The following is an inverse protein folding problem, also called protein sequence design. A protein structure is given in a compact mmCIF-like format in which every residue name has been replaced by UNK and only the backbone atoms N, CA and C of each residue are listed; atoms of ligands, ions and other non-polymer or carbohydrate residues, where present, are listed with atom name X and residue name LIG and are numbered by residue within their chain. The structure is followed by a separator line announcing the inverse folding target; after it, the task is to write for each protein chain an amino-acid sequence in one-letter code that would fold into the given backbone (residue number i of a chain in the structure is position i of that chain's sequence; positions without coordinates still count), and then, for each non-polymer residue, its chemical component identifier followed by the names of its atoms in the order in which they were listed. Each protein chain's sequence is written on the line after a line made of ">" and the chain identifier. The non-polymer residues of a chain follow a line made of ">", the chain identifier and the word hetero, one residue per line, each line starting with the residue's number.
data_IF_514261674598
#
_entry.id   IF_514261674598
#
_cell.length_a   1.000
_cell.length_b   1.000
_cell.length_c   1.000
_cell.angle_alpha   90.00
_cell.angle_beta   90.00
_cell.angle_gamma   90.00
#
_symmetry.space_group_name_H-M   'P 1'
#
loop_
_entity.id
_entity.type
_entity.pdbx_description
1 polymer ?
#
# COMPACT_ATOMS: atom_id res chain seq x y z
N UNK A 1 28.61 19.56 -57.65
CA UNK A 1 28.51 20.95 -57.08
C UNK A 1 28.05 21.41 -55.66
N UNK A 2 28.90 21.13 -55.26
CA UNK A 2 29.51 21.71 -54.07
C UNK A 2 28.62 22.45 -52.52
N UNK A 3 28.79 21.37 -51.70
CA UNK A 3 28.85 21.67 -50.39
C UNK A 3 29.21 23.00 -49.80
N UNK A 4 28.59 23.40 -48.79
CA UNK A 4 28.84 24.42 -48.03
C UNK A 4 28.31 23.53 -46.88
N UNK A 5 29.17 23.10 -45.78
CA UNK A 5 29.00 23.30 -44.08
C UNK A 5 29.39 24.35 -43.70
N UNK A 6 28.64 24.55 -43.35
CA UNK A 6 29.08 25.59 -41.91
C UNK A 6 28.52 25.24 -40.42
N UNK A 7 29.79 25.45 -39.82
CA UNK A 7 30.30 25.19 -38.64
C UNK A 7 29.92 26.08 -37.74
N UNK A 8 28.95 25.47 -36.80
CA UNK A 8 28.24 26.51 -35.97
C UNK A 8 28.93 25.77 -34.39
N UNK A 9 29.85 26.16 -34.28
CA UNK A 9 30.74 25.84 -32.69
C UNK A 9 31.15 27.14 -31.92
N UNK A 10 30.14 27.83 -31.07
CA UNK A 10 31.13 28.47 -29.71
C UNK A 10 29.92 28.84 -29.50
N UNK A 11 29.43 27.89 -27.77
CA UNK A 11 28.60 29.01 -26.84
C UNK A 11 28.16 27.72 -25.83
N UNK A 12 28.71 26.47 -25.27
CA UNK A 12 28.18 26.12 -23.76
C UNK A 12 28.93 26.57 -22.85
N UNK A 13 30.01 27.12 -23.16
CA UNK A 13 31.20 27.68 -21.93
C UNK A 13 30.59 29.00 -20.93
N UNK A 14 29.68 29.71 -20.98
CA UNK A 14 29.23 30.89 -20.36
C UNK A 14 28.14 30.45 -19.71
N UNK A 15 27.49 29.22 -19.95
CA UNK A 15 25.78 28.69 -19.12
C UNK A 15 26.33 28.35 -18.24
N UNK A 16 27.80 27.65 -18.46
CA UNK A 16 27.93 26.50 -16.88
C UNK A 16 28.18 27.17 -15.51
N UNK A 17 29.39 28.58 -15.80
CA UNK A 17 29.56 29.16 -14.71
C UNK A 17 28.60 29.88 -14.54
N UNK A 18 27.24 30.39 -14.62
CA UNK A 18 26.18 30.75 -14.08
C UNK A 18 25.52 29.57 -13.36
N UNK A 19 25.54 29.06 -13.23
CA UNK A 19 24.65 27.60 -12.98
C UNK A 19 25.56 27.22 -11.87
N UNK A 20 26.60 27.40 -11.61
CA UNK A 20 27.41 26.59 -10.34
C UNK A 20 26.92 27.77 -9.21
N UNK A 21 26.73 29.02 -9.59
CA UNK A 21 26.90 30.07 -8.47
C UNK A 21 25.44 30.43 -7.70
N UNK A 22 24.49 29.60 -8.24
CA UNK A 22 23.13 29.21 -7.57
C UNK A 22 23.09 27.96 -6.78
N UNK A 23 23.42 27.57 -6.26
CA UNK A 23 23.70 26.40 -5.64
C UNK A 23 24.04 26.00 -4.09
N UNK A 24 24.96 27.12 -4.29
CA UNK A 24 25.85 26.73 -2.58
C UNK A 24 24.86 27.24 -1.30
N UNK A 25 24.36 26.17 -1.07
CA UNK A 25 23.70 26.27 0.34
C UNK A 25 24.56 27.18 1.48
N UNK A 26 24.54 27.89 1.87
CA UNK A 26 25.25 28.31 3.07
C UNK A 26 25.66 27.30 4.23
N UNK A 27 27.17 27.35 4.69
CA UNK A 27 26.84 26.21 6.14
C UNK A 27 25.89 26.14 7.25
N UNK A 28 25.33 27.42 6.94
CA UNK A 28 24.02 27.54 7.98
C UNK A 28 22.96 26.53 7.74
N UNK A 29 22.88 26.35 6.61
CA UNK A 29 21.56 25.70 5.76
C UNK A 29 22.04 24.37 5.41
N UNK A 30 23.15 24.23 5.38
CA UNK A 30 23.78 22.19 5.61
C UNK A 30 23.53 22.13 7.11
N UNK A 31 24.39 22.30 8.03
CA UNK A 31 23.68 21.97 9.43
C UNK A 31 22.54 21.84 9.55
N UNK A 32 21.35 23.21 9.19
CA UNK A 32 19.82 22.75 10.05
C UNK A 32 19.83 21.28 8.55
N UNK A 33 19.82 21.01 7.45
CA UNK A 33 19.37 19.96 6.88
C UNK A 33 19.86 18.84 7.65
N UNK A 34 21.17 18.78 8.35
CA UNK A 34 22.02 17.72 8.85
C UNK A 34 20.84 17.59 9.81
N UNK A 35 20.71 18.80 11.01
CA UNK A 35 19.78 18.36 12.50
C UNK A 35 18.60 17.99 11.70
N UNK A 36 17.75 18.24 11.07
CA UNK A 36 16.60 17.75 10.11
C UNK A 36 16.21 16.59 10.05
N UNK A 37 17.54 15.87 9.30
CA UNK A 37 17.63 14.71 8.39
C UNK A 37 17.53 13.52 10.11
N UNK A 38 18.54 14.54 11.01
CA UNK A 38 19.24 13.06 11.92
C UNK A 38 17.82 13.04 12.76
N UNK A 39 16.87 14.09 13.11
CA UNK A 39 15.44 14.02 13.78
C UNK A 39 14.65 12.99 13.04
N UNK A 40 14.26 13.28 11.52
CA UNK A 40 13.96 11.82 10.80
C UNK A 40 14.01 10.56 11.23
N UNK A 41 15.85 10.09 11.15
CA UNK A 41 16.37 9.19 11.55
C UNK A 41 15.73 8.79 12.78
N UNK A 42 15.89 9.53 13.60
CA UNK A 42 15.54 8.97 14.72
C UNK A 42 13.73 8.74 14.93
N UNK A 43 12.90 9.27 14.29
CA UNK A 43 11.25 9.14 13.94
C UNK A 43 11.34 8.01 13.29
N UNK A 44 11.58 8.01 12.34
CA UNK A 44 11.80 6.13 11.71
C UNK A 44 11.67 5.48 12.23
N UNK A 45 13.44 5.19 13.01
CA UNK A 45 13.81 4.28 14.02
C UNK A 45 12.58 3.69 14.99
N UNK A 46 12.11 4.78 16.01
CA UNK A 46 11.09 4.77 16.67
C UNK A 46 9.75 4.00 15.86
N UNK A 47 9.63 4.70 14.94
CA UNK A 47 7.95 3.79 14.29
C UNK A 47 8.60 2.56 13.80
N UNK A 48 9.55 2.16 13.04
CA UNK A 48 10.37 0.77 12.93
C UNK A 48 9.88 -0.55 14.04
N UNK A 49 10.16 0.18 15.21
CA UNK A 49 10.47 -0.49 16.20
C UNK A 49 8.68 -0.43 16.98
N UNK A 50 7.94 0.40 16.90
CA UNK A 50 6.63 0.19 17.06
C UNK A 50 5.83 -0.80 16.15
N UNK A 51 5.98 -0.23 14.95
CA UNK A 51 5.73 -1.57 13.94
C UNK A 51 5.65 -3.03 13.69
N UNK A 52 7.56 -3.37 14.50
CA UNK A 52 7.42 -4.29 14.75
C UNK A 52 6.71 -5.14 16.01
N UNK A 53 6.30 -4.44 17.12
CA UNK A 53 5.57 -4.65 18.26
C UNK A 53 4.39 -4.92 17.98
N UNK A 54 3.92 -4.26 17.00
CA UNK A 54 2.54 -4.14 16.46
C UNK A 54 2.18 -5.40 15.42
N UNK A 55 3.12 -6.08 14.32
CA UNK A 55 3.01 -6.98 13.76
C UNK A 55 3.10 -7.82 14.43
N UNK A 56 4.02 -8.61 15.70
CA UNK A 56 3.70 -9.74 16.27
C UNK A 56 2.48 -9.94 16.96
N UNK A 57 1.58 -9.09 17.37
CA UNK A 57 0.36 -8.85 17.85
C UNK A 57 -0.53 -9.09 16.81
N UNK A 58 -0.22 -8.81 15.53
CA UNK A 58 -1.57 -8.82 14.48
C UNK A 58 -0.85 -10.44 13.68
N UNK A 59 0.15 -10.88 13.51
CA UNK A 59 0.86 -12.14 13.33
C UNK A 59 0.01 -13.13 14.27
N UNK A 60 0.17 -13.08 15.39
CA UNK A 60 -0.70 -13.88 16.64
C UNK A 60 -2.20 -13.95 16.50
N UNK A 61 -3.00 -12.74 16.04
CA UNK A 61 -4.68 -13.14 15.79
C UNK A 61 -4.89 -13.45 14.38
N UNK A 62 -3.87 -13.26 13.32
CA UNK A 62 -3.88 -13.63 11.96
C UNK A 62 -3.99 -15.25 12.36
N UNK A 63 -3.19 -15.61 13.18
CA UNK A 63 -2.85 -17.21 13.27
C UNK A 63 -4.07 -17.97 13.74
N UNK A 64 -4.21 -17.05 14.71
CA UNK A 64 -5.77 -17.63 15.94
C UNK A 64 -6.59 -17.61 15.24
N UNK A 65 -6.88 -16.76 13.97
CA UNK A 65 -8.00 -16.67 12.84
C UNK A 65 -8.11 -17.26 12.08
N UNK A 66 -6.27 -17.94 11.08
CA UNK A 66 -6.90 -18.78 10.27
C UNK A 66 -7.67 -20.10 10.09
N UNK A 67 -8.28 -21.20 11.91
CA UNK A 67 -8.72 -22.45 11.61
C UNK A 67 -10.31 -21.71 11.23
N UNK A 68 -10.61 -20.60 12.06
CA UNK A 68 -11.98 -20.46 11.46
C UNK A 68 -12.49 -19.83 10.53
N UNK A 69 -11.50 -19.43 9.18
CA UNK A 69 -11.40 -19.30 8.14
C UNK A 69 -11.43 -20.27 7.19
N UNK A 70 -10.57 -21.23 7.56
CA UNK A 70 -10.41 -22.80 6.65
C UNK A 70 -11.81 -23.51 6.82
N UNK A 71 -12.14 -23.37 7.72
CA UNK A 71 -13.42 -24.13 8.58
C UNK A 71 -14.36 -23.82 6.93
N UNK A 72 -14.74 -22.91 6.18
CA UNK A 72 -15.52 -22.59 4.96
C UNK A 72 -14.86 -23.55 3.95
N UNK A 73 -13.21 -23.62 3.97
CA UNK A 73 -12.86 -24.29 2.42
C UNK A 73 -12.70 -26.35 2.97
N UNK A 74 -13.22 -26.48 4.24
CA UNK A 74 -13.72 -27.47 4.42
C UNK A 74 -15.10 -28.28 4.34
N UNK A 75 -16.25 -27.39 4.32
CA UNK A 75 -17.51 -28.32 4.44
C UNK A 75 -17.44 -28.17 2.85
N UNK A 76 -18.13 -29.16 2.44
CA UNK A 76 -17.98 -30.44 1.45
C UNK A 76 -18.86 -29.66 0.59
N UNK A 77 -18.46 -29.18 -0.61
CA UNK A 77 -18.52 -27.98 -2.08
C UNK A 77 -18.70 -26.90 -1.60
N UNK A 78 -17.91 -26.39 -0.48
CA UNK A 78 -17.55 -24.87 -0.41
C UNK A 78 -16.07 -24.83 -0.93
N UNK A 79 -15.52 -26.11 -0.61
CA UNK A 79 -13.41 -25.86 -1.33
C UNK A 79 -14.16 -25.62 -2.95
N UNK A 80 -15.15 -25.93 -3.96
CA UNK A 80 -15.11 -25.98 -5.36
C UNK A 80 -15.42 -24.50 -5.17
N UNK A 81 -16.42 -23.83 -4.60
CA UNK A 81 -16.48 -22.46 -4.84
C UNK A 81 -15.58 -21.17 -4.13
N UNK A 82 -15.00 -21.63 -3.78
CA UNK A 82 -13.91 -20.31 -3.02
C UNK A 82 -12.35 -20.77 -3.56
N UNK A 83 -12.08 -20.18 -4.78
CA UNK A 83 -10.57 -20.00 -5.20
C UNK A 83 -10.09 -19.16 -4.83
N UNK A 84 -8.54 -19.27 -3.94
CA UNK A 84 -7.62 -18.03 -3.69
C UNK A 84 -7.06 -18.29 -5.15
N UNK A 85 -6.40 -16.86 -5.43
CA UNK A 85 -5.21 -16.96 -6.40
C UNK A 85 -4.16 -15.99 -5.64
N UNK A 86 -2.93 -16.16 -5.80
CA UNK A 86 -2.19 -15.58 -4.93
C UNK A 86 -1.29 -14.76 -6.56
N UNK A 87 -1.29 -13.65 -6.53
CA UNK A 87 0.04 -12.57 -7.17
C UNK A 87 -1.65 -11.85 -8.11
N UNK A 88 -0.89 -11.22 -9.12
CA UNK A 88 -1.03 -10.69 -9.67
C UNK A 88 -1.83 -10.85 -11.05
N UNK A 89 -2.11 -12.03 -11.53
CA UNK A 89 -3.15 -12.80 -12.72
C UNK A 89 -4.07 -12.52 -12.64
N UNK A 90 -4.98 -12.39 -13.66
CA UNK A 90 -6.44 -11.82 -13.63
C UNK A 90 -6.65 -12.95 -13.13
N UNK A 91 -7.86 -12.92 -12.73
CA UNK A 91 -9.32 -13.56 -12.13
C UNK A 91 -9.58 -14.00 -13.84
N UNK A 92 -9.75 -15.60 -14.13
CA UNK A 92 -10.12 -16.17 -15.26
C UNK A 92 -11.52 -15.54 -15.68
N UNK A 93 -12.17 -15.16 -14.43
CA UNK A 93 -13.57 -15.47 -14.54
C UNK A 93 -14.59 -14.34 -13.99
N UNK A 94 -14.01 -12.71 -14.43
CA UNK A 94 -15.00 -11.43 -14.50
C UNK A 94 -16.00 -11.59 -16.16
N UNK A 95 -16.28 -12.39 -16.16
CA UNK A 95 -17.73 -12.87 -16.61
C UNK A 95 -18.77 -12.29 -15.84
N UNK A 96 -20.00 -11.37 -16.18
CA UNK A 96 -21.15 -11.32 -15.75
C UNK A 96 -20.81 -9.85 -14.97
N UNK A 97 -21.65 -9.65 -14.07
CA UNK A 97 -21.68 -8.77 -12.81
C UNK A 97 -20.85 -9.12 -11.71
N UNK A 98 -19.70 -8.09 -11.59
CA UNK A 98 -18.63 -8.65 -10.30
C UNK A 98 -19.22 -7.72 -9.14
N UNK A 99 -18.77 -7.55 -7.82
CA UNK A 99 -18.39 -7.02 -7.11
C UNK A 99 -17.16 -7.57 -5.93
N UNK A 100 -16.56 -6.47 -6.23
CA UNK A 100 -14.97 -6.49 -5.75
C UNK A 100 -14.94 -5.72 -4.71
N UNK A 101 -14.28 -6.29 -3.67
CA UNK A 101 -14.21 -5.63 -2.14
C UNK A 101 -12.61 -5.81 -2.00
N UNK A 102 -12.37 -4.51 -2.00
CA UNK A 102 -10.80 -3.89 -2.08
C UNK A 102 -10.43 -3.65 -0.30
N UNK A 103 -9.14 -4.89 0.25
CA UNK A 103 -9.61 -4.13 1.51
C UNK A 103 -7.61 -3.56 1.17
N UNK A 104 -7.77 -2.15 2.08
CA UNK A 104 -6.36 -1.60 2.30
C UNK A 104 -6.24 -1.02 3.82
N UNK A 105 -5.82 0.14 4.20
CA UNK A 105 -5.23 0.80 4.76
C UNK A 105 -5.84 2.06 5.31
N UNK A 106 -6.33 2.62 6.11
CA UNK A 106 -6.44 3.84 6.67
C UNK A 106 -4.74 5.14 6.70
N UNK A 107 -3.84 4.15 7.11
CA UNK A 107 -2.68 4.94 7.49
C UNK A 107 -2.04 4.55 6.61
N UNK A 108 -0.95 5.89 6.48
CA UNK A 108 0.10 6.36 5.40
C UNK A 108 1.49 5.41 6.04
N UNK A 109 2.53 5.53 5.29
CA UNK A 109 3.98 5.40 5.43
C UNK A 109 4.80 3.88 5.76
N UNK A 110 3.21 3.20 4.76
CA UNK A 110 3.33 1.40 4.87
C UNK A 110 3.85 0.99 3.20
N UNK A 111 4.93 1.60 2.98
CA UNK A 111 6.02 1.50 1.98
C UNK A 111 4.88 1.09 0.64
N UNK A 112 4.75 0.77 0.01
CA UNK A 112 3.73 0.33 -1.48
C UNK A 112 3.00 -0.74 -1.47
N UNK A 113 2.75 -1.17 -0.32
CA UNK A 113 1.12 -2.13 -0.42
C UNK A 113 -0.56 -1.52 -0.70
N UNK A 114 -0.48 -0.09 -0.41
CA UNK A 114 -1.96 0.33 -1.01
C UNK A 114 -1.57 0.49 -2.31
N UNK A 115 -0.20 0.99 -2.27
CA UNK A 115 -0.58 1.30 -4.45
C UNK A 115 -0.70 -0.48 -5.09
N UNK A 116 0.08 -1.34 -4.56
CA UNK A 116 0.27 -2.25 -4.81
C UNK A 116 -1.16 -3.31 -5.10
N UNK A 117 -2.29 -3.10 -4.45
CA UNK A 117 -3.53 -3.51 -4.33
C UNK A 117 -4.42 -2.20 -4.88
N UNK A 118 -3.99 -1.25 -4.88
CA UNK A 118 -5.23 -0.53 -6.13
C UNK A 118 -4.62 -0.53 -7.70
N UNK A 119 -3.25 -1.35 -7.93
CA UNK A 119 -2.82 -1.34 -9.40
C UNK A 119 -3.38 -2.89 -9.35
N UNK A 120 -3.73 -3.80 -8.71
CA UNK A 120 -4.52 -5.21 -8.73
C UNK A 120 -5.89 -4.86 -8.72
N UNK A 121 -6.49 -3.91 -8.12
CA UNK A 121 -7.94 -4.08 -8.55
C UNK A 121 -8.12 -3.19 -9.68
N UNK A 122 -7.12 -2.12 -10.44
CA UNK A 122 -7.30 -1.78 -11.43
C UNK A 122 -7.07 -2.72 -12.78
N UNK A 123 -6.04 -3.78 -12.43
CA UNK A 123 -5.90 -4.59 -13.58
C UNK A 123 -7.11 -5.77 -13.94
N UNK A 124 -7.52 -5.91 -12.66
CA UNK A 124 -8.47 -7.06 -12.39
C UNK A 124 -9.90 -6.76 -13.11
N UNK A 125 -10.43 -5.49 -12.78
CA UNK A 125 -11.18 -4.84 -13.55
C UNK A 125 -11.13 -4.22 -14.93
N UNK A 126 -9.73 -4.30 -15.30
CA UNK A 126 -9.69 -3.69 -17.00
C UNK A 126 -10.41 -4.58 -18.19
N UNK A 127 -11.76 -3.96 -19.07
CA UNK A 127 -12.21 -4.64 -19.60
C UNK A 127 -13.54 -5.35 -19.45
N UNK A 128 -13.80 -4.94 -18.00
CA UNK A 128 -15.17 -5.44 -17.60
C UNK A 128 -15.89 -3.87 -16.41
N UNK A 129 -14.90 -2.83 -16.38
CA UNK A 129 -15.60 -1.94 -16.12
C UNK A 129 -17.07 -1.56 -15.68
N UNK A 130 -17.96 -1.90 -16.47
CA UNK A 130 -19.15 -1.49 -16.73
C UNK A 130 -20.13 -2.38 -15.86
N UNK A 131 -19.58 -3.62 -15.75
CA UNK A 131 -20.19 -4.87 -14.92
C UNK A 131 -19.30 -5.25 -13.53
N UNK A 132 -18.72 -3.97 -13.20
CA UNK A 132 -18.06 -4.28 -11.93
C UNK A 132 -18.47 -3.54 -10.94
N UNK A 133 -18.77 -3.56 -9.49
CA UNK A 133 -18.92 -2.85 -8.41
C UNK A 133 -18.00 -2.66 -7.63
N UNK A 134 -17.30 -1.25 -6.64
CA UNK A 134 -16.36 -1.79 -6.23
C UNK A 134 -16.68 -1.49 -4.69
N UNK A 135 -16.31 -2.42 -3.62
CA UNK A 135 -16.39 -1.50 -1.95
C UNK A 135 -14.66 -1.35 -1.13
N UNK A 136 -14.74 -0.49 -0.97
CA UNK A 136 -13.23 -0.22 -0.45
C UNK A 136 -13.55 0.14 1.11
N UNK A 137 -12.15 -0.38 1.58
CA UNK A 137 -12.77 -1.08 2.55
C UNK A 137 -10.66 -0.24 3.18
N UNK A 138 -10.53 1.08 3.90
CA UNK A 138 -9.34 1.64 4.07
C UNK A 138 -9.28 3.24 2.87
N UNK A 139 -9.18 3.91 3.72
CA UNK A 139 -9.19 5.12 2.87
C UNK A 139 -8.20 5.23 1.95
N UNK A 140 -6.62 4.73 1.79
CA UNK A 140 -5.88 4.92 1.50
C UNK A 140 -6.29 4.11 -0.43
N UNK A 141 -6.55 2.97 -0.43
CA UNK A 141 -6.97 2.57 -1.35
C UNK A 141 -8.06 3.32 -2.25
N UNK A 142 -9.04 3.94 -1.81
CA UNK A 142 -10.15 4.92 -2.18
C UNK A 142 -9.36 6.18 -2.66
N UNK A 143 -8.52 6.83 -2.24
CA UNK A 143 -8.02 8.00 -2.48
C UNK A 143 -6.98 7.80 -3.62
N UNK A 144 -6.52 6.42 -4.35
CA UNK A 144 -6.22 5.89 -5.77
C UNK A 144 -6.93 5.68 -6.50
N UNK A 145 -8.00 4.87 -6.23
CA UNK A 145 -8.95 4.13 -7.20
C UNK A 145 -10.02 5.40 -7.55
N UNK A 146 -10.04 6.26 -6.87
CA UNK A 146 -11.17 7.58 -7.13
C UNK A 146 -10.94 8.25 -8.58
N UNK A 147 -9.93 8.16 -8.93
CA UNK A 147 -9.19 9.23 -10.10
C UNK A 147 -9.76 8.50 -11.22
N UNK A 148 -9.60 6.77 -11.04
CA UNK A 148 -9.93 6.24 -12.61
C UNK A 148 -11.07 5.17 -12.48
N UNK A 149 -11.45 4.74 -11.07
CA UNK A 149 -12.99 3.51 -10.42
C UNK A 149 -13.57 4.73 -10.04
N UNK A 150 -14.08 5.79 -9.75
CA UNK A 150 -14.89 7.00 -9.08
C UNK A 150 -16.38 6.61 -9.44
N UNK A 151 -16.81 5.86 -10.69
CA UNK A 151 -18.00 6.05 -11.03
C UNK A 151 -18.34 4.36 -10.11
N UNK A 152 -17.56 3.85 -10.68
CA UNK A 152 -17.58 1.70 -9.87
C UNK A 152 -17.68 2.29 -8.41
N UNK A 153 -16.65 2.85 -7.51
CA UNK A 153 -16.87 2.76 -6.08
C UNK A 153 -18.76 3.21 -5.94
N UNK A 154 -19.13 1.79 -4.85
CA UNK A 154 -20.34 1.76 -4.57
C UNK A 154 -20.55 2.17 -3.02
N UNK A 155 -18.97 2.16 -2.36
CA UNK A 155 -19.57 1.77 -1.01
C UNK A 155 -17.86 2.25 -0.63
N UNK A 156 -17.49 2.60 0.94
CA UNK A 156 -16.33 2.97 1.13
C UNK A 156 -16.18 2.96 2.65
N UNK A 157 -15.59 2.32 3.61
CA UNK A 157 -15.71 1.77 5.19
C UNK A 157 -14.27 2.70 5.32
N UNK A 158 -14.12 3.19 6.31
CA UNK A 158 -12.88 4.01 6.82
C UNK A 158 -12.81 3.82 8.59
N UNK A 159 -11.70 4.04 9.02
CA UNK A 159 -11.63 3.50 10.09
C UNK A 159 -11.92 2.50 11.12
N UNK A 160 -11.51 1.50 10.17
CA UNK A 160 -11.66 0.29 10.95
C UNK A 160 -10.79 -0.53 11.04
N UNK A 161 -9.42 -0.25 11.38
CA UNK A 161 -8.17 -0.43 11.63
C UNK A 161 -7.68 0.55 13.27
N UNK A 162 -8.61 1.41 13.78
CA UNK A 162 -8.73 2.08 14.96
C UNK A 162 -8.30 1.16 16.23
N UNK A 163 -9.14 -0.49 16.51
CA UNK A 163 -9.19 -1.71 16.90
C UNK A 163 -8.55 -2.45 15.83
N UNK A 164 -8.19 -3.68 16.87
CA UNK A 164 -7.77 -5.07 15.98
C UNK A 164 -9.07 -5.47 15.22
N UNK A 165 -8.86 -5.72 13.93
CA UNK A 165 -10.13 -6.35 12.98
C UNK A 165 -10.62 -7.33 13.65
N UNK A 166 -12.11 -7.62 13.90
CA UNK A 166 -13.09 -8.37 14.26
C UNK A 166 -14.14 -8.79 13.52
N UNK A 167 -14.59 -9.76 13.98
CA UNK A 167 -15.79 -10.44 13.33
C UNK A 167 -16.97 -9.41 12.65
N UNK A 168 -17.33 -8.70 14.11
CA UNK A 168 -18.49 -7.99 13.71
C UNK A 168 -18.47 -7.15 13.13
N UNK A 169 -17.37 -6.48 12.69
CA UNK A 169 -17.23 -5.23 12.15
C UNK A 169 -16.92 -5.46 10.34
N UNK A 170 -16.77 -7.01 10.18
CA UNK A 170 -16.89 -7.83 8.76
C UNK A 170 -17.81 -8.17 8.72
N UNK A 171 -18.75 -8.73 9.20
CA UNK A 171 -20.08 -8.96 9.41
C UNK A 171 -21.16 -7.75 8.80
N UNK A 172 -20.95 -6.65 9.41
CA UNK A 172 -21.80 -5.63 8.74
C UNK A 172 -21.33 -4.87 7.70
N UNK A 173 -19.90 -5.58 7.05
CA UNK A 173 -19.77 -5.14 6.03
C UNK A 173 -19.98 -6.17 5.30
N UNK A 174 -20.40 -6.91 5.14
CA UNK A 174 -20.60 -7.59 4.34
C UNK A 174 -22.57 -7.43 4.28
N UNK A 175 -23.20 -7.41 5.39
CA UNK A 175 -24.87 -7.23 4.99
C UNK A 175 -24.89 -5.98 3.96
N UNK A 176 -24.19 -4.54 4.58
CA UNK A 176 -23.97 -3.25 3.90
C UNK A 176 -23.61 -3.68 2.04
N UNK A 177 -22.58 -4.77 1.47
CA UNK A 177 -22.28 -5.18 0.36
C UNK A 177 -24.15 -5.94 -0.04
N UNK A 178 -24.37 -6.57 0.71
CA UNK A 178 -25.17 -7.92 -0.11
C UNK A 178 -26.42 -6.92 -0.05
N UNK A 179 -26.89 -5.84 0.75
CA UNK A 179 -27.72 -4.83 0.57
C UNK A 179 -28.13 -3.86 -0.52
N UNK A 180 -26.26 -3.84 -0.55
CA UNK A 180 -25.97 -2.78 -1.83
C UNK A 180 -26.18 -3.30 -3.53
N UNK A 181 -25.66 -4.79 -3.72
CA UNK A 181 -25.74 -5.48 -4.69
C UNK A 181 -27.56 -6.06 -5.29
N UNK A 182 -27.61 -5.47 -6.55
CA UNK A 182 -29.04 -5.56 -6.97
C UNK A 182 -29.59 -7.24 -7.17
N UNK A 183 -27.94 -7.68 -7.98
CA UNK A 183 -28.58 -9.27 -8.23
C UNK A 183 -28.16 -10.37 -7.50
N UNK A 184 -28.72 -11.38 -7.62
CA UNK A 184 -28.38 -12.59 -7.01
C UNK A 184 -27.11 -13.48 -7.48
N UNK A 185 -26.89 -12.85 -9.00
CA UNK A 185 -26.26 -13.67 -9.66
C UNK A 185 -24.75 -13.01 -9.83
N UNK A 186 -24.60 -12.09 -9.07
CA UNK A 186 -23.00 -11.49 -8.51
C UNK A 186 -21.71 -12.15 -8.05
N UNK A 187 -21.24 -12.20 -8.67
CA UNK A 187 -19.90 -12.86 -8.16
C UNK A 187 -19.07 -11.76 -7.37
N UNK A 188 -18.47 -12.63 -5.81
CA UNK A 188 -17.75 -11.30 -4.96
C UNK A 188 -16.28 -12.14 -5.14
N UNK A 189 -15.24 -10.94 -5.27
CA UNK A 189 -14.13 -10.74 -5.36
C UNK A 189 -13.56 -10.15 -3.67
N UNK A 190 -13.02 -10.76 -3.17
CA UNK A 190 -11.87 -9.91 -2.24
C UNK A 190 -10.81 -10.18 -2.31
N UNK A 191 -10.13 -8.23 -2.70
CA UNK A 191 -9.06 -8.37 -2.85
C UNK A 191 -8.40 -8.08 -1.87
N UNK A 192 -7.29 -8.48 -1.13
CA UNK A 192 -6.25 -8.30 -0.07
C UNK A 192 -5.18 -8.32 -0.27
N UNK A 193 -4.14 -8.05 0.97
CA UNK A 193 -2.45 -8.52 0.85
C UNK A 193 -2.10 -9.58 1.83
N UNK A 194 -2.12 -10.47 1.13
CA UNK A 194 -1.89 -11.82 2.12
C UNK A 194 -0.13 -11.77 2.56
N UNK A 195 -0.67 -11.96 3.77
CA UNK A 195 1.05 -12.05 4.53
C UNK A 195 2.10 -13.47 4.58
N UNK A 196 2.75 -13.60 4.01
CA UNK A 196 3.54 -14.62 3.62
C UNK A 196 5.35 -14.60 4.88
N UNK A 197 5.50 -13.25 5.27
CA UNK A 197 6.51 -13.41 6.42
C UNK A 197 7.07 -11.97 6.36
N UNK A 198 7.38 -12.07 7.60
CA UNK A 198 8.17 -10.58 8.27
C UNK A 198 8.30 -9.09 6.98
N UNK A 199 8.96 -9.92 5.55
CA UNK A 199 9.17 -9.23 4.82
C UNK A 199 8.57 -9.62 3.27
N UNK A 200 7.79 -10.00 3.36
CA UNK A 200 7.18 -10.43 1.93
C UNK A 200 5.30 -10.21 2.61
N UNK A 201 4.78 -9.85 1.37
CA UNK A 201 3.34 -9.78 1.05
C UNK A 201 3.08 -10.30 -0.29
N UNK A 202 1.97 -10.67 -0.53
CA UNK A 202 1.47 -10.82 -1.84
C UNK A 202 0.07 -10.29 -2.24
N UNK A 203 -0.58 -9.55 -2.83
CA UNK A 203 -1.69 -9.17 -3.18
C UNK A 203 -2.56 -10.24 -4.17
N UNK A 204 -3.54 -11.09 -3.57
CA UNK A 204 -4.28 -12.26 -2.96
C UNK A 204 -5.96 -11.36 -3.48
N UNK A 205 -6.16 -12.60 -4.56
CA UNK A 205 -7.37 -12.32 -4.38
C UNK A 205 -8.72 -13.71 -4.38
N UNK A 206 -9.76 -13.80 -3.63
CA UNK A 206 -10.34 -14.40 -2.98
C UNK A 206 -11.92 -14.47 -3.35
N UNK A 207 -12.21 -15.43 -4.60
CA UNK A 207 -13.07 -15.26 -5.51
C UNK A 207 -14.12 -16.51 -4.77
N UNK A 208 -15.46 -15.61 -4.63
CA UNK A 208 -16.47 -16.85 -3.62
C UNK A 208 -17.77 -16.89 -5.24
N UNK A 209 -18.09 -17.90 -4.91
CA UNK A 209 -19.05 -18.33 -5.71
C UNK A 209 -20.77 -17.92 -5.87
N UNK A 210 -21.47 -17.25 -7.07
CA UNK A 210 -22.21 -16.75 -6.94
C UNK A 210 -23.55 -17.17 -6.21
N UNK A 211 -23.95 -18.53 -6.20
CA UNK A 211 -24.67 -19.79 -5.20
C UNK A 211 -24.37 -20.60 -5.28
N UNK A 212 -24.08 -21.03 -3.48
CA UNK A 212 -24.27 -22.00 -3.31
C UNK A 212 -24.81 -23.60 -4.38
N UNK A 213 -24.08 -24.36 -4.69
CA UNK A 213 -24.46 -25.60 -5.64
C UNK A 213 -25.82 -26.16 -4.20
N UNK A 214 -27.16 -25.87 -4.63
CA UNK A 214 -27.72 -26.77 -3.94
C UNK A 214 -27.36 -28.45 -3.74
N UNK A 215 -26.91 -28.99 -4.49
CA UNK A 215 -26.87 -30.51 -4.80
C UNK A 215 -25.56 -30.74 -4.11
N UNK A 216 -24.91 -29.50 -3.56
CA UNK A 216 -23.53 -30.17 -2.29
C UNK A 216 -24.05 -30.48 -1.25
N UNK A 217 -25.50 -30.06 -0.72
CA UNK A 217 -25.83 -30.21 0.47
C UNK A 217 -27.08 -31.20 0.83
N UNK A 218 -27.01 -32.03 -0.30
CA UNK A 218 -28.06 -33.05 -0.69
C UNK A 218 -27.78 -34.11 0.49
N UNK A 219 -26.25 -34.46 0.81
CA UNK A 219 -26.06 -35.05 1.82
C UNK A 219 -26.03 -35.01 3.25
N UNK A 220 -26.39 -33.56 3.32
CA UNK A 220 -26.88 -32.66 4.67
C UNK A 220 -28.41 -32.64 5.06
N UNK A 221 -28.88 -32.98 6.05
CA UNK A 221 -30.02 -32.47 6.87
C UNK A 221 -30.29 -31.54 6.98
N UNK A 222 -30.49 -30.57 5.99
CA UNK A 222 -31.00 -28.96 6.77
C UNK A 222 -32.13 -28.85 7.16
N UNK A 223 -31.97 -27.92 8.55
CA UNK A 223 -32.93 -27.35 9.45
C UNK A 223 -32.67 -26.20 9.59
N UNK A 224 -33.80 -25.03 8.90
CA UNK A 224 -35.10 -25.31 8.17
C UNK A 224 -35.70 -25.65 7.31
N UNK A 225 -36.93 -25.85 7.10
CA UNK A 225 -37.02 -26.77 5.79
C UNK A 225 -36.98 -25.42 4.65
N UNK A 226 -36.75 -23.96 5.21
CA UNK A 226 -36.36 -23.43 3.93
C UNK A 226 -34.96 -23.18 3.65
N UNK A 227 -34.39 -24.16 2.70
CA UNK A 227 -33.62 -24.24 2.24
C UNK A 227 -32.83 -22.87 1.52
N UNK A 228 -33.50 -22.33 0.93
CA UNK A 228 -33.02 -21.11 0.01
C UNK A 228 -32.99 -19.90 0.73
N UNK A 229 -33.53 -19.60 2.25
CA UNK A 229 -33.03 -18.96 3.02
C UNK A 229 -31.97 -18.58 3.97
N UNK A 230 -31.64 -20.24 4.25
CA UNK A 230 -30.70 -20.74 5.05
C UNK A 230 -29.18 -20.79 4.12
N UNK A 231 -29.58 -20.72 2.45
CA UNK A 231 -28.47 -20.50 1.97
C UNK A 231 -27.93 -19.15 1.18
N UNK A 232 -28.89 -18.14 1.39
CA UNK A 232 -29.11 -17.00 1.29
C UNK A 232 -27.79 -16.74 2.77
N UNK A 233 -28.51 -16.84 3.93
CA UNK A 233 -27.20 -16.86 5.18
C UNK A 233 -26.43 -17.07 5.38
N UNK A 234 -26.18 -18.70 4.51
CA UNK A 234 -24.39 -19.02 4.32
C UNK A 234 -23.80 -18.02 3.26
N UNK A 235 -24.28 -17.53 2.65
CA UNK A 235 -23.59 -16.62 1.40
C UNK A 235 -23.20 -15.56 2.58
N UNK A 236 -23.87 -14.74 2.80
CA UNK A 236 -23.60 -13.75 3.90
C UNK A 236 -22.63 -14.17 4.93
N UNK A 237 -22.29 -14.95 5.36
CA UNK A 237 -21.67 -15.59 6.47
C UNK A 237 -20.25 -15.73 5.52
N UNK A 238 -20.00 -16.82 4.53
CA UNK A 238 -19.12 -16.82 3.78
C UNK A 238 -18.32 -15.07 2.86
N UNK A 239 -19.56 -14.42 2.62
CA UNK A 239 -18.47 -12.94 2.50
C UNK A 239 -17.89 -12.26 3.77
N UNK A 240 -18.68 -12.44 5.15
CA UNK A 240 -18.27 -11.66 6.14
C UNK A 240 -17.10 -12.60 6.56
N UNK A 241 -16.69 -13.57 6.10
CA UNK A 241 -15.49 -14.38 6.57
C UNK A 241 -14.33 -14.51 5.76
N UNK A 242 -14.80 -14.38 5.21
CA UNK A 242 -13.98 -13.63 3.44
C UNK A 242 -13.16 -12.21 3.76
N UNK A 243 -14.30 -11.33 3.81
CA UNK A 243 -13.47 -9.78 4.26
C UNK A 243 -13.31 -10.07 5.65
N UNK A 244 -13.31 -10.57 6.68
CA UNK A 244 -12.34 -11.33 7.95
C UNK A 244 -11.20 -11.42 7.76
N UNK A 245 -11.07 -12.34 7.06
CA UNK A 245 -9.78 -13.20 6.82
C UNK A 245 -9.05 -12.04 5.46
N UNK A 246 -9.73 -11.11 4.72
CA UNK A 246 -9.27 -10.19 4.47
C UNK A 246 -8.04 -8.95 4.89
N UNK A 247 -9.08 -8.83 6.02
CA UNK A 247 -8.74 -7.48 7.35
C UNK A 247 -7.20 -8.20 8.16
N UNK A 248 -7.48 -9.27 8.65
CA UNK A 248 -6.47 -10.08 9.49
C UNK A 248 -5.31 -9.60 8.89
N UNK A 249 -5.17 -10.74 7.77
CA UNK A 249 -3.96 -10.92 6.39
C UNK A 249 -3.34 -9.34 6.17
N UNK A 250 -4.41 -8.48 5.80
CA UNK A 250 -3.75 -6.81 5.45
C UNK A 250 -3.10 -6.38 6.86
N UNK A 251 -3.94 -6.61 7.28
CA UNK A 251 -2.98 -5.44 8.89
C UNK A 251 -1.92 -6.01 9.19
N UNK A 252 -1.83 -7.25 9.34
CA UNK A 252 0.04 -8.01 9.69
C UNK A 252 0.69 -7.49 8.37
N UNK A 253 0.19 -7.92 7.10
CA UNK A 253 0.96 -7.01 6.02
C UNK A 253 1.40 -5.80 6.33
N UNK A 254 0.15 -5.12 6.62
CA UNK A 254 0.19 -3.14 6.68
C UNK A 254 1.49 -3.23 7.84
N UNK A 255 1.47 -3.51 8.67
CA UNK A 255 2.42 -3.49 9.89
C UNK A 255 4.37 -4.15 9.50
N UNK A 256 4.03 -5.63 8.49
CA UNK A 256 5.35 -5.69 8.32
C UNK A 256 6.01 -5.03 7.20
N UNK A 257 4.72 -4.32 6.19
CA UNK A 257 5.49 -3.47 5.29
C UNK A 257 5.95 -2.17 5.66
N UNK A 258 5.13 -1.64 6.87
CA UNK A 258 5.63 -0.41 7.72
C UNK A 258 7.02 -0.63 8.24
N UNK A 259 7.12 -1.65 8.78
CA UNK A 259 8.27 -1.83 9.21
C UNK A 259 9.76 -1.75 8.04
N UNK A 260 9.15 -2.32 6.99
CA UNK A 260 10.21 -2.09 6.15
C UNK A 260 10.77 -0.85 5.75
N UNK A 261 10.03 -0.43 4.98
CA UNK A 261 9.38 0.99 4.90
C UNK A 261 10.55 1.98 6.07
N UNK A 262 9.96 1.74 6.95
CA UNK A 262 10.67 2.75 8.07
C UNK A 262 12.22 2.48 8.39
N UNK A 263 12.50 0.71 8.16
CA UNK A 263 13.74 0.57 8.24
C UNK A 263 14.55 0.70 7.05
N UNK A 264 14.27 1.02 5.64
CA UNK A 264 14.84 1.89 4.97
C UNK A 264 14.80 3.43 4.58
N UNK A 265 13.71 4.20 5.20
CA UNK A 265 13.82 5.52 5.99
C UNK A 265 14.97 5.70 6.81
N UNK A 266 15.14 5.02 7.93
CA UNK A 266 16.32 5.47 8.53
C UNK A 266 17.52 4.73 7.85
N UNK A 267 18.07 3.96 7.25
CA UNK A 267 19.11 4.08 6.36
C UNK A 267 19.53 5.33 5.42
N UNK A 268 18.66 5.43 4.37
CA UNK A 268 18.34 6.48 3.76
C UNK A 268 18.76 8.02 4.37
N UNK A 269 18.12 7.62 5.39
CA UNK A 269 18.26 9.25 6.34
C UNK A 269 20.02 9.06 6.85
N UNK A 270 20.11 8.24 7.51
CA UNK A 270 21.99 7.99 7.63
C UNK A 270 22.64 8.51 6.90
N UNK A 271 22.47 7.62 5.40
CA UNK A 271 23.51 7.68 4.32
C UNK A 271 23.39 8.87 4.13
N UNK A 272 22.36 10.10 3.92
CA UNK A 272 22.37 11.49 3.34
C UNK A 272 22.57 12.61 4.32
N UNK A 273 23.13 11.90 6.07
CA UNK A 273 23.70 12.90 7.02
C UNK A 273 25.27 12.97 6.88
N UNK A 274 25.31 11.25 6.14
CA UNK A 274 26.84 11.54 6.05
C UNK A 274 27.87 11.72 4.69
N UNK A 275 26.68 12.21 3.76
CA UNK A 275 26.80 12.81 2.58
C UNK A 275 26.97 14.49 2.47
N UNK A 276 25.80 14.79 3.70
CA UNK A 276 25.68 16.13 4.33
C UNK A 276 26.93 16.79 4.86
N UNK A 277 27.35 15.87 5.66
CA UNK A 277 28.61 15.93 6.81
C UNK A 277 29.57 16.63 6.03
N UNK A 278 29.96 15.27 4.76
CA UNK A 278 31.00 15.84 3.68
C UNK A 278 30.76 17.18 3.60
N UNK A 279 29.93 17.62 2.73
CA UNK A 279 29.64 18.78 1.89
C UNK A 279 29.67 19.87 3.17
N UNK A 280 29.51 19.55 4.56
CA UNK A 280 29.32 21.09 5.48
C UNK A 280 30.81 20.76 5.80
N UNK A 281 31.69 19.75 6.26
CA UNK A 281 33.22 20.05 6.29
C UNK A 281 34.13 20.76 5.45
N UNK A 282 33.50 20.32 3.70
CA UNK A 282 34.40 21.45 2.67
C UNK A 282 33.81 22.67 2.55
N UNK A 283 32.52 22.88 3.38
CA UNK A 283 31.77 24.38 2.94
C UNK A 283 32.60 25.12 4.05
N UNK A 284 32.86 24.41 5.30
CA UNK A 284 33.42 25.21 6.91
C UNK A 284 35.41 25.53 6.22
N UNK A 285 35.78 24.48 5.54
CA UNK A 285 36.60 24.75 4.89
C UNK A 285 37.14 26.27 4.06
N UNK A 286 36.45 25.88 3.02
CA UNK A 286 36.20 26.80 1.86
C UNK A 286 36.08 28.14 2.82
N UNK A 287 35.45 28.29 3.64
CA UNK A 287 34.94 29.56 4.50
C UNK A 287 36.35 30.04 5.63
N UNK A 288 36.69 28.87 6.23
CA UNK A 288 38.70 29.58 6.69
C UNK A 288 39.36 29.97 6.34
N UNK A 289 39.12 29.02 4.78
CA UNK A 289 40.35 29.65 3.71
C UNK A 289 40.18 30.99 3.43
N UNK A 290 38.91 31.44 3.26
CA UNK A 290 38.38 32.78 2.48
C UNK A 290 38.53 34.11 3.77
N UNK A 291 38.24 33.37 4.56
CA UNK A 291 38.68 34.69 5.76
C UNK A 291 39.88 34.38 6.21
N UNK A 292 40.78 33.41 5.99
CA UNK A 292 42.30 33.68 6.41
C UNK A 292 42.61 34.37 5.05
N UNK A 293 42.33 34.44 4.09
CA UNK A 293 43.00 35.43 2.64
C UNK A 293 42.38 36.93 2.72
N UNK A 294 41.33 37.03 3.20
CA UNK A 294 40.76 38.00 3.99
C UNK A 294 41.65 38.95 4.85
N UNK A 295 41.99 38.41 5.51
CA UNK A 295 42.75 39.36 7.04
C UNK A 295 43.88 39.24 6.06
N UNK A 296 44.96 37.79 5.47
CA UNK A 296 46.29 38.25 5.13
C UNK A 296 46.26 39.92 4.53
N UNK A 297 45.43 39.96 3.08
CA UNK A 297 45.12 40.79 2.49
C UNK A 297 44.98 42.20 2.56
N UNK A 298 44.20 42.04 3.65
CA UNK A 298 43.99 43.39 4.51
C UNK A 298 45.12 43.69 5.14
N UNK A 299 46.29 42.46 5.96
CA UNK A 299 47.12 43.12 6.60
C UNK A 299 48.32 43.93 5.76
N UNK A 300 48.52 42.89 4.45
CA UNK A 300 49.11 43.11 3.29
C UNK A 300 49.11 44.95 2.67
N UNK A 301 48.09 45.29 2.81
CA UNK A 301 47.36 46.65 2.35
C UNK A 301 47.60 47.79 3.19
N UNK A 302 47.59 47.15 5.01
CA UNK A 302 48.21 48.03 5.88
C UNK A 302 49.80 48.40 5.81
N UNK A 303 50.30 47.97 5.21
CA UNK A 303 51.90 48.04 5.27
C UNK A 303 52.54 48.14 4.26
N UNK A 304 51.58 48.75 3.01
CA UNK A 304 52.23 49.46 2.18
C UNK A 304 51.54 50.56 1.76
#
# INVERSE_FOLDING_TARGET
>A
MVMMILVKNSAPVLKTVGQQARGMATEKQILQRITATSNIAKITKSMKMVSAAKMRGAENRMNAGRPFTAWLDNVKGAHDRTVETDGVAPVEELEGDNVLIVVSSDRGLCGGINSGIAKTTRRQIAGVEDHSQVFVIGDKARAQLRRDLGDNIRGNVTETYQSPPNFTVASAIAEAVVASSPSESEKVHVLYNKFKSAISYMPSVRSLAVQPDSDAFDLYELEPDNKDELLADLKEFEIATAIFQGMIENSTSEESSRMAAMENATTNAEDLIGSLTLVYNKARQARITTELIEIISGAASLDG
#
